data_IF_723285934362
#
_entry.id   IF_723285934362
#
_cell.length_a   1.000
_cell.length_b   1.000
_cell.length_c   1.000
_cell.angle_alpha   90.00
_cell.angle_beta   90.00
_cell.angle_gamma   90.00
#
_symmetry.space_group_name_H-M   'P 1'
#
loop_
_entity.id
_entity.type
_entity.pdbx_description
1 polymer ?
#
# COMPACT_ATOMS: atom_id res chain seq x y z
N UNK A 1 -21.83 3.63 -10.16
CA UNK A 1 -21.08 4.46 -9.22
C UNK A 1 -20.55 3.94 -7.79
N UNK A 2 -20.17 2.83 -7.72
CA UNK A 2 -20.11 1.71 -6.66
C UNK A 2 -18.50 1.63 -6.57
N UNK A 3 -17.58 2.13 -7.34
CA UNK A 3 -16.43 2.00 -7.13
C UNK A 3 -15.44 3.21 -6.65
N UNK A 4 -15.96 4.14 -6.62
CA UNK A 4 -15.42 5.34 -6.30
C UNK A 4 -15.56 5.84 -4.61
N UNK A 5 -16.80 5.56 -4.40
CA UNK A 5 -17.22 6.08 -2.94
C UNK A 5 -16.46 5.02 -1.77
N UNK A 6 -16.15 3.57 -2.63
CA UNK A 6 -15.16 1.97 -1.80
C UNK A 6 -13.30 2.84 -1.86
N UNK A 7 -13.32 3.07 -2.84
CA UNK A 7 -11.64 4.04 -3.46
C UNK A 7 -11.26 4.71 -2.07
N UNK A 8 -12.42 5.64 -2.22
CA UNK A 8 -11.86 6.64 -1.00
C UNK A 8 -12.11 6.64 0.69
N UNK A 9 -12.57 5.32 0.46
CA UNK A 9 -12.93 5.05 2.14
C UNK A 9 -11.33 4.01 2.56
N UNK A 10 -10.82 3.11 1.28
CA UNK A 10 -9.82 2.36 1.49
C UNK A 10 -8.59 3.25 1.35
N UNK A 11 -9.15 4.57 0.96
CA UNK A 11 -7.78 5.48 1.12
C UNK A 11 -7.69 6.06 2.44
N UNK A 12 -8.61 6.23 3.01
CA UNK A 12 -8.73 6.87 4.46
C UNK A 12 -8.62 5.93 5.45
N UNK A 13 -8.91 4.92 5.35
CA UNK A 13 -8.53 3.47 6.02
C UNK A 13 -7.18 3.42 6.10
N UNK A 14 -6.22 2.98 4.50
CA UNK A 14 -5.33 3.83 4.67
C UNK A 14 -4.03 4.48 5.55
N UNK A 15 -4.89 5.66 5.47
CA UNK A 15 -4.02 6.96 6.44
C UNK A 15 -3.83 6.45 7.61
N UNK A 16 -4.78 5.42 8.27
CA UNK A 16 -5.03 4.76 9.74
C UNK A 16 -3.54 5.09 10.00
N UNK A 17 -3.07 4.21 9.54
CA UNK A 17 -1.73 3.32 8.84
C UNK A 17 -0.33 4.50 9.14
N UNK A 18 -0.45 5.33 8.73
CA UNK A 18 0.32 6.58 8.58
C UNK A 18 1.71 6.64 9.48
N UNK A 19 1.28 6.08 10.85
CA UNK A 19 2.44 5.92 12.16
C UNK A 19 3.52 5.09 11.77
N UNK A 20 2.49 3.75 11.29
CA UNK A 20 3.48 2.84 10.14
C UNK A 20 4.74 3.08 9.55
N UNK A 21 3.89 3.53 8.62
CA UNK A 21 4.79 4.21 7.13
C UNK A 21 5.86 4.80 8.11
N UNK A 22 5.77 5.82 8.87
CA UNK A 22 6.46 7.03 9.52
C UNK A 22 7.95 6.61 10.00
N UNK A 23 7.31 5.25 10.73
CA UNK A 23 8.20 4.95 11.99
C UNK A 23 9.18 4.09 11.26
N UNK A 24 8.66 3.18 10.37
CA UNK A 24 9.58 2.71 9.49
C UNK A 24 10.56 3.28 8.50
N UNK A 25 10.14 4.63 7.85
CA UNK A 25 11.24 5.31 7.12
C UNK A 25 11.98 6.20 7.67
N UNK A 26 12.09 5.89 9.56
CA UNK A 26 13.33 6.75 9.85
C UNK A 26 14.00 5.98 9.79
N UNK A 27 15.09 6.93 9.29
CA UNK A 27 16.64 6.52 9.04
C UNK A 27 17.31 6.08 10.22
N UNK A 28 16.92 6.73 11.21
CA UNK A 28 17.90 7.14 12.90
C UNK A 28 16.69 5.75 13.30
N UNK A 29 15.95 5.05 12.81
CA UNK A 29 15.53 4.41 13.42
C UNK A 29 16.67 2.50 13.40
N UNK A 30 17.21 2.38 14.41
CA UNK A 30 18.45 0.71 14.17
C UNK A 30 17.84 -0.09 14.20
N UNK A 31 18.49 -1.10 13.70
CA UNK A 31 17.87 -2.48 13.06
C UNK A 31 16.84 -3.30 14.29
N UNK A 32 17.41 -3.42 15.20
CA UNK A 32 16.76 -4.28 16.10
C UNK A 32 15.22 -3.20 16.75
N UNK A 33 15.36 -2.08 16.83
CA UNK A 33 14.23 -1.29 17.11
C UNK A 33 12.99 -1.52 15.88
N UNK A 34 13.25 -1.26 14.59
CA UNK A 34 13.16 -1.53 13.57
C UNK A 34 12.40 -3.37 14.00
N UNK A 35 13.04 -4.32 13.41
CA UNK A 35 12.46 -5.53 13.85
C UNK A 35 11.78 -5.93 14.88
N UNK A 36 11.60 -5.20 15.94
CA UNK A 36 10.62 -5.32 17.36
C UNK A 36 9.22 -4.61 16.72
N UNK A 37 9.27 -3.05 16.26
CA UNK A 37 8.34 -2.88 15.98
C UNK A 37 7.29 -3.52 15.09
N UNK A 38 8.15 -3.79 13.98
CA UNK A 38 7.58 -4.89 12.72
C UNK A 38 7.09 -5.95 13.33
N UNK A 39 7.46 -6.75 14.34
CA UNK A 39 6.77 -8.20 15.16
C UNK A 39 6.08 -7.66 15.64
N UNK A 40 5.69 -6.54 16.87
CA UNK A 40 4.71 -5.92 17.05
C UNK A 40 3.68 -5.55 16.32
N UNK A 41 3.80 -4.81 15.39
CA UNK A 41 2.61 -4.50 14.77
C UNK A 41 2.31 -5.61 13.61
N UNK A 42 2.90 -6.54 13.66
CA UNK A 42 2.82 -7.29 12.63
C UNK A 42 1.07 -7.46 11.48
N UNK A 43 0.36 -7.43 12.61
CA UNK A 43 -1.12 -8.06 12.16
C UNK A 43 -1.69 -6.62 11.23
N UNK A 44 -1.19 -5.70 12.18
CA UNK A 44 -1.59 -4.08 11.14
C UNK A 44 -1.43 -3.94 10.06
N UNK A 45 0.31 -4.29 9.75
CA UNK A 45 0.84 -3.96 8.79
C UNK A 45 0.22 -5.08 7.44
N UNK A 46 0.10 -6.42 7.97
CA UNK A 46 -0.66 -7.17 7.38
C UNK A 46 -2.10 -6.36 6.85
N UNK A 47 -2.56 -6.07 7.43
CA UNK A 47 -4.08 -5.11 7.04
C UNK A 47 -4.10 -4.17 6.45
N UNK A 48 -2.85 -3.08 6.61
CA UNK A 48 -2.65 -2.33 5.69
C UNK A 48 -2.01 -2.60 4.25
N UNK A 49 -1.31 -3.80 4.44
CA UNK A 49 -1.02 -4.17 2.71
C UNK A 49 -1.99 -5.30 2.41
N UNK A 50 -2.76 -5.49 2.80
CA UNK A 50 -4.58 -6.36 2.26
C UNK A 50 -5.13 -4.56 1.46
N UNK A 51 -5.50 -3.83 2.07
CA UNK A 51 -5.67 -2.60 1.82
C UNK A 51 -5.26 -1.92 1.06
N UNK A 52 -3.76 -1.93 1.02
CA UNK A 52 -3.06 -1.59 -0.43
C UNK A 52 -3.17 -2.25 -1.37
N UNK A 53 -3.36 -3.52 -1.28
CA UNK A 53 -3.88 -4.51 -2.51
C UNK A 53 -5.04 -4.44 -2.93
N UNK A 54 -6.09 -3.99 -2.52
CA UNK A 54 -7.29 -3.88 -2.73
C UNK A 54 -7.51 -2.20 -3.83
N UNK A 55 -6.92 -1.53 -2.98
CA UNK A 55 -6.63 -0.25 -3.90
C UNK A 55 -5.85 -0.39 -5.39
N UNK A 56 -4.82 -0.97 -5.32
CA UNK A 56 -4.20 -1.28 -6.79
C UNK A 56 -4.89 -2.23 -7.07
N UNK A 57 -6.04 -3.41 -7.04
CA UNK A 57 -6.64 -3.89 -7.90
C UNK A 57 -7.82 -3.21 -8.73
N UNK A 58 -8.21 -1.98 -7.89
CA UNK A 58 -9.73 -1.21 -7.50
C UNK A 58 -8.87 -0.37 -9.24
N UNK A 59 -7.60 0.32 -8.69
CA UNK A 59 -7.05 1.18 -9.32
C UNK A 59 -6.30 0.52 -10.76
N UNK A 60 -6.18 -0.61 -11.25
CA UNK A 60 -5.73 -1.10 -11.95
C UNK A 60 -6.87 -1.54 -13.23
N UNK A 61 -8.13 -2.10 -12.31
CA UNK A 61 -9.56 -2.29 -13.13
C UNK A 61 -9.90 -1.26 -13.83
N UNK A 62 -9.48 0.24 -13.38
CA UNK A 62 -9.99 1.16 -13.86
C UNK A 62 -8.64 1.75 -15.12
N UNK A 63 -7.62 1.62 -14.70
CA UNK A 63 -7.24 1.64 -15.96
C UNK A 63 -7.23 1.41 -17.59
N UNK A 64 -7.20 1.93 -18.73
CA UNK A 64 -7.60 1.20 -19.90
C UNK A 64 -6.65 0.42 -20.23
N UNK A 65 -6.52 -0.87 -21.20
CA UNK A 65 -5.97 -1.88 -21.48
C UNK A 65 -4.23 -1.06 -22.29
N UNK A 66 -4.49 -0.33 -23.14
CA UNK A 66 -3.23 0.77 -23.15
C UNK A 66 -2.09 1.17 -21.96
N UNK A 67 -3.21 1.24 -21.24
CA UNK A 67 -2.32 1.91 -19.62
C UNK A 67 -2.03 1.21 -18.81
N UNK A 68 -2.68 -0.42 -18.79
CA UNK A 68 -2.26 -1.56 -18.14
C UNK A 68 -0.93 -1.71 -19.08
N UNK A 69 -0.95 -2.03 -20.47
CA UNK A 69 0.50 -2.15 -21.37
C UNK A 69 1.15 -1.23 -20.84
N UNK A 70 0.81 -0.11 -20.93
CA UNK A 70 2.31 0.62 -20.79
C UNK A 70 2.87 0.25 -19.62
N UNK A 71 1.91 0.24 -17.81
CA UNK A 71 2.22 -0.01 -17.06
C UNK A 71 3.48 -1.34 -16.99
N UNK A 72 3.00 -2.41 -17.73
CA UNK A 72 3.50 -3.53 -17.09
C UNK A 72 4.83 -3.56 -18.39
N UNK A 73 5.30 -2.27 -19.34
CA UNK A 73 6.28 -2.39 -20.39
C UNK A 73 7.52 -2.10 -19.64
N UNK A 74 6.93 -0.65 -18.87
CA UNK A 74 7.88 0.05 -17.87
C UNK A 74 8.63 -0.84 -16.62
N UNK A 75 7.95 -2.33 -16.34
CA UNK A 75 8.52 -3.03 -15.11
C UNK A 75 9.06 -3.79 -16.13
N UNK A 76 9.03 -4.20 -16.91
CA UNK A 76 9.51 -5.88 -17.92
C UNK A 76 11.03 -5.18 -18.32
N UNK A 77 11.49 -4.69 -17.66
CA UNK A 77 12.70 -4.23 -18.49
C UNK A 77 13.47 -4.61 -17.18
N UNK A 78 13.28 -5.78 -16.21
CA UNK A 78 14.28 -6.19 -15.39
C UNK A 78 14.69 -7.61 -15.82
#
# INVERSE_FOLDING_TARGET
MENKESLTELYKELESYSYIVDKLSDVNLSQIARDSFIEQNKNKIKEMNMIRKKISDIEWKQLTPQQQKDYLDKYSTD
#
